data_IF_632158111469
#
_entry.id   IF_632158111469
#
_cell.length_a   1.000
_cell.length_b   1.000
_cell.length_c   1.000
_cell.angle_alpha   90.00
_cell.angle_beta   90.00
_cell.angle_gamma   90.00
#
_symmetry.space_group_name_H-M   'P 1'
#
loop_
_entity.id
_entity.type
_entity.pdbx_description
1 polymer ?
#
# COMPACT_ATOMS: atom_id res chain seq x y z
N UNK A 1 -5.39 -10.02 -14.77
CA UNK A 1 -5.00 -10.42 -13.37
C UNK A 1 -4.29 -9.14 -13.23
N UNK A 2 -4.80 -8.80 -12.04
CA UNK A 2 -4.06 -7.76 -11.33
C UNK A 2 -2.63 -8.17 -10.93
N UNK A 3 -1.75 -7.57 -11.44
CA UNK A 3 -0.24 -8.00 -10.80
C UNK A 3 0.16 -7.66 -9.65
N UNK A 4 0.86 -8.80 -9.15
CA UNK A 4 1.65 -9.25 -7.95
C UNK A 4 2.11 -7.90 -7.27
N UNK A 5 3.33 -7.43 -8.52
CA UNK A 5 3.96 -6.21 -7.97
C UNK A 5 3.46 -5.15 -7.36
N UNK A 6 2.25 -5.05 -7.40
CA UNK A 6 1.01 -3.69 -7.27
C UNK A 6 0.29 -4.43 -5.77
N UNK A 7 0.99 -5.32 -4.92
CA UNK A 7 -0.04 -6.05 -3.81
C UNK A 7 1.52 -5.95 -2.83
N UNK A 8 2.40 -6.14 -3.97
CA UNK A 8 3.94 -5.97 -2.98
C UNK A 8 3.75 -4.95 -1.48
N UNK A 9 4.55 -5.61 -0.57
CA UNK A 9 4.48 -4.35 0.57
C UNK A 9 5.49 -3.30 -0.03
N UNK A 10 4.59 -2.17 0.38
CA UNK A 10 6.24 -0.86 0.28
C UNK A 10 7.37 -1.52 1.44
N UNK A 11 8.72 -0.85 1.19
CA UNK A 11 9.63 -0.86 1.68
C UNK A 11 8.99 0.02 3.10
N UNK A 12 9.32 -0.61 4.02
CA UNK A 12 9.21 -0.09 5.47
C UNK A 12 9.60 1.24 5.97
N UNK A 13 11.17 2.06 4.69
CA UNK A 13 11.00 3.31 5.23
C UNK A 13 9.73 4.58 4.60
N UNK A 14 8.85 3.66 3.84
CA UNK A 14 8.34 4.46 2.98
C UNK A 14 6.67 4.26 3.85
N UNK A 15 6.59 3.49 5.09
CA UNK A 15 6.01 3.23 6.18
C UNK A 15 5.79 4.43 7.43
N UNK A 16 4.94 5.37 7.75
CA UNK A 16 5.22 6.33 8.25
C UNK A 16 4.38 5.83 9.37
N UNK A 17 4.08 7.26 11.04
CA UNK A 17 3.70 7.01 11.89
C UNK A 17 2.39 8.14 11.76
N UNK A 18 1.10 8.55 11.63
CA UNK A 18 -0.03 9.38 11.75
C UNK A 18 -0.02 9.51 13.43
N UNK A 19 -0.39 10.83 13.33
CA UNK A 19 -0.66 11.39 14.99
C UNK A 19 -1.59 10.62 15.26
N UNK A 20 -2.19 9.63 15.30
CA UNK A 20 -2.73 8.51 15.55
C UNK A 20 -1.75 6.97 16.18
N UNK A 21 -0.44 7.49 16.13
CA UNK A 21 0.23 6.25 15.94
C UNK A 21 0.32 4.89 14.81
N UNK A 22 -1.18 4.97 14.34
CA UNK A 22 -1.29 3.86 12.69
C UNK A 22 -0.20 4.54 11.80
N UNK A 23 -0.05 3.24 10.85
CA UNK A 23 0.71 2.93 10.03
C UNK A 23 0.17 3.61 8.90
N UNK A 24 1.15 4.20 7.58
CA UNK A 24 0.63 4.92 6.64
C UNK A 24 1.20 5.03 5.68
N UNK A 25 1.15 4.99 4.23
CA UNK A 25 2.37 5.82 3.22
C UNK A 25 1.64 6.66 3.06
N UNK A 26 2.53 7.52 2.38
CA UNK A 26 2.03 8.62 1.94
C UNK A 26 1.34 8.98 0.18
N UNK A 27 0.94 9.21 -0.23
CA UNK A 27 -0.12 9.17 -1.20
C UNK A 27 0.97 9.28 -2.36
N UNK A 28 2.15 10.44 -2.20
CA UNK A 28 2.85 9.53 -3.25
C UNK A 28 3.63 8.67 -3.27
N UNK A 29 3.45 7.55 -2.39
CA UNK A 29 3.86 6.42 -2.13
C UNK A 29 2.74 5.26 -3.54
N UNK A 30 1.82 5.76 -3.19
CA UNK A 30 0.69 4.93 -4.13
C UNK A 30 0.88 5.67 -5.57
N UNK A 31 1.01 6.54 -5.56
CA UNK A 31 1.23 7.06 -7.00
C UNK A 31 2.35 6.61 -7.72
N UNK A 32 3.45 6.29 -7.00
CA UNK A 32 4.81 6.01 -7.67
C UNK A 32 4.56 4.38 -7.94
N UNK A 33 3.82 3.72 -6.60
CA UNK A 33 3.49 2.15 -6.96
C UNK A 33 3.02 1.92 -7.85
N UNK A 34 1.53 3.00 -8.42
CA UNK A 34 0.87 2.71 -9.75
C UNK A 34 1.50 2.88 -11.10
N UNK A 35 2.25 4.09 -10.98
CA UNK A 35 3.46 4.28 -11.97
C UNK A 35 4.46 3.20 -12.41
N UNK A 36 5.41 2.50 -11.33
CA UNK A 36 6.19 1.89 -11.85
C UNK A 36 5.58 0.41 -12.22
N UNK A 37 3.91 0.32 -11.62
CA UNK A 37 3.76 -1.33 -11.96
C UNK A 37 2.60 -1.00 -13.13
N UNK A 38 2.07 0.12 -13.26
CA UNK A 38 0.78 -0.15 -14.13
C UNK A 38 1.29 1.10 -15.58
N UNK A 39 2.56 2.21 -15.26
CA UNK A 39 2.81 3.16 -16.31
C UNK A 39 1.79 4.16 -16.22
N UNK A 40 1.30 4.01 -17.74
CA UNK A 40 -0.42 4.51 -18.36
C UNK A 40 -1.03 3.86 -18.06
N UNK A 41 -1.28 2.40 -18.15
CA UNK A 41 -2.38 1.45 -17.47
C UNK A 41 -3.19 1.86 -16.11
N UNK A 42 -3.47 3.38 -15.72
CA UNK A 42 -4.41 3.66 -14.57
C UNK A 42 -4.28 5.01 -14.66
N UNK A 43 -5.77 5.59 -14.17
CA UNK A 43 -6.15 6.35 -14.06
C UNK A 43 -7.29 6.92 -13.00
N UNK A 44 -7.05 7.80 -12.46
CA UNK A 44 -7.81 8.57 -10.96
C UNK A 44 -9.08 9.45 -11.54
N UNK A 45 -10.19 9.62 -11.76
CA UNK A 45 -11.13 10.65 -11.74
C UNK A 45 -12.12 10.86 -10.38
N UNK A 46 -12.12 12.01 -10.11
CA UNK A 46 -12.93 12.65 -8.82
C UNK A 46 -14.57 13.12 -9.74
N UNK A 47 -15.24 12.08 -9.63
CA UNK A 47 -16.71 11.87 -9.62
C UNK A 47 -17.35 13.15 -8.87
N UNK A 48 -17.41 13.48 -7.40
CA UNK A 48 -18.07 14.37 -6.78
C UNK A 48 -17.19 14.56 -5.71
N UNK A 49 -17.42 16.00 -5.34
CA UNK A 49 -17.17 16.47 -4.10
C UNK A 49 -17.93 17.78 -3.24
N UNK A 50 -17.81 17.36 -2.13
CA UNK A 50 -18.59 18.81 -1.39
C UNK A 50 -17.48 19.06 -0.01
N UNK A 51 -18.08 20.30 -0.02
CA UNK A 51 -17.09 20.83 1.04
C UNK A 51 -18.75 21.45 2.13
N UNK A 52 -18.46 21.16 3.63
CA UNK A 52 -19.46 21.77 4.71
C UNK A 52 -18.61 22.57 5.25
N UNK A 53 -18.77 24.22 5.51
CA UNK A 53 -18.42 25.26 6.14
C UNK A 53 -19.14 24.54 7.52
N UNK A 54 -18.08 25.15 8.46
CA UNK A 54 -18.44 24.50 10.27
C UNK A 54 -19.17 23.46 10.11
N UNK A 55 -18.14 22.48 9.77
CA UNK A 55 -19.23 21.02 10.20
C UNK A 55 -17.95 20.67 11.46
N UNK A 56 -17.13 21.30 12.08
CA UNK A 56 -16.67 21.14 13.23
C UNK A 56 -16.13 22.34 14.23
N UNK A 57 -16.22 22.39 15.47
CA UNK A 57 -16.33 23.31 16.30
C UNK A 57 -14.87 24.15 15.43
N UNK A 58 -15.18 25.53 16.00
CA UNK A 58 -13.50 26.10 15.39
C UNK A 58 -12.42 25.72 16.06
N UNK A 59 -11.39 25.84 15.58
CA UNK A 59 -10.18 25.67 15.99
C UNK A 59 -9.66 26.24 17.18
N UNK A 60 -8.75 26.10 18.58
CA UNK A 60 -8.40 26.73 19.34
C UNK A 60 -8.12 28.41 19.28
N UNK A 61 -7.82 28.78 17.83
CA UNK A 61 -7.10 29.99 17.78
C UNK A 61 -8.85 30.72 16.96
N UNK A 62 -9.83 29.97 16.66
CA UNK A 62 -11.12 30.51 16.66
C UNK A 62 -11.46 30.50 15.45
N UNK A 63 -10.46 29.96 14.44
CA UNK A 63 -10.72 29.74 12.82
C UNK A 63 -11.58 28.67 12.56
N UNK A 64 -12.89 29.10 11.76
CA UNK A 64 -13.43 27.87 11.09
C UNK A 64 -13.34 26.38 10.33
N UNK A 65 -13.68 25.54 10.65
CA UNK A 65 -13.26 24.55 9.71
C UNK A 65 -14.04 23.73 8.78
N UNK A 66 -13.38 23.17 7.76
CA UNK A 66 -14.29 22.83 6.79
C UNK A 66 -13.82 21.37 6.58
N UNK A 67 -15.62 20.78 6.42
CA UNK A 67 -15.21 19.34 5.78
C UNK A 67 -15.52 19.00 4.45
N UNK A 68 -14.35 18.78 3.98
CA UNK A 68 -14.67 18.08 2.36
C UNK A 68 -14.77 16.32 2.67
N UNK A 69 -15.27 16.11 1.53
CA UNK A 69 -15.83 14.75 1.06
C UNK A 69 -16.02 14.69 -0.28
N UNK A 70 -14.82 13.64 -0.63
CA UNK A 70 -13.99 13.27 -2.47
C UNK A 70 -14.64 11.93 -2.25
N UNK A 71 -15.60 11.82 -3.49
CA UNK A 71 -15.62 10.28 -3.96
C UNK A 71 -14.94 10.76 -5.50
N UNK A 72 -14.33 9.81 -5.64
CA UNK A 72 -13.40 9.18 -7.62
C UNK A 72 -13.59 7.97 -7.36
N UNK A 73 -12.89 7.46 -8.24
CA UNK A 73 -12.57 6.10 -9.09
C UNK A 73 -11.03 6.06 -9.47
N UNK A 74 -10.99 4.86 -9.59
CA UNK A 74 -9.27 4.39 -9.59
C UNK A 74 -9.67 3.44 -10.71
N UNK A 75 -9.79 3.27 -12.19
CA UNK A 75 -9.74 2.24 -12.77
C UNK A 75 -8.41 1.65 -13.50
N UNK A 76 -8.27 0.69 -13.06
CA UNK A 76 -6.83 -0.07 -13.59
C UNK A 76 -7.24 -0.93 -15.44
N UNK A 77 -6.75 -0.56 -16.22
CA UNK A 77 -6.50 -1.48 -17.46
C UNK A 77 -5.77 -2.50 -17.27
N UNK A 78 -6.15 -3.63 -17.64
CA UNK A 78 -6.08 -5.14 -17.85
C UNK A 78 -5.33 -5.14 -18.77
N UNK A 79 -4.01 -5.85 -18.96
CA UNK A 79 -3.66 -6.13 -20.75
C UNK A 79 -4.56 -6.98 -21.26
N UNK A 80 -4.58 -6.72 -22.81
CA UNK A 80 -5.53 -7.15 -23.90
C UNK A 80 -6.36 -8.49 -23.91
N UNK A 81 -7.18 -8.70 -23.47
CA UNK A 81 -8.40 -10.00 -23.51
C UNK A 81 -7.93 -10.86 -25.02
N UNK A 82 -7.39 -10.44 -25.89
CA UNK A 82 -7.35 -10.21 -27.47
C UNK A 82 -8.11 -10.04 -28.35
N UNK A 83 -7.97 -10.63 -29.80
CA UNK A 83 -8.27 -9.67 -30.45
C UNK A 83 -10.01 -10.47 -30.94
N UNK A 84 -10.84 -9.54 -30.67
CA UNK A 84 -12.17 -10.27 -30.86
C UNK A 84 -13.11 -9.52 -32.32
N UNK A 85 -13.36 -10.69 -32.83
CA UNK A 85 -13.88 -10.62 -34.13
C UNK A 85 -15.54 -9.88 -34.22
N UNK A 86 -15.54 -8.86 -34.14
CA UNK A 86 -17.16 -8.04 -34.12
C UNK A 86 -17.54 -8.01 -35.84
N UNK A 87 -18.66 -9.29 -35.82
CA UNK A 87 -19.06 -9.22 -37.59
C UNK A 87 -18.99 -10.47 -37.77
N UNK A 88 -19.72 -10.96 -38.85
CA UNK A 88 -19.88 -11.97 -40.04
C UNK A 88 -19.63 -11.80 -41.22
N UNK A 89 -19.03 -12.52 -41.97
CA UNK A 89 -18.05 -12.60 -42.90
C UNK A 89 -17.24 -12.03 -43.23
N UNK A 90 -17.81 -11.07 -44.38
CA UNK A 90 -17.15 -10.26 -45.34
C UNK A 90 -17.06 -8.56 -44.66
N UNK A 91 -17.71 -8.74 -43.18
CA UNK A 91 -17.80 -7.38 -42.48
C UNK A 91 -17.38 -7.18 -41.18
N UNK A 92 -15.98 -8.06 -40.87
CA UNK A 92 -15.46 -8.44 -39.27
C UNK A 92 -14.47 -7.46 -39.23
N UNK A 93 -14.99 -6.83 -38.04
CA UNK A 93 -13.34 -6.11 -37.32
C UNK A 93 -12.97 -6.59 -36.57
N UNK A 94 -11.12 -6.48 -36.50
CA UNK A 94 -10.79 -6.95 -35.22
C UNK A 94 -10.51 -5.98 -34.34
N UNK A 95 -11.28 -5.66 -32.72
CA UNK A 95 -11.06 -5.19 -32.11
C UNK A 95 -10.96 -5.71 -31.33
N UNK A 96 -9.71 -4.97 -30.13
CA UNK A 96 -8.91 -5.10 -29.02
C UNK A 96 -9.70 -4.54 -27.87
N UNK A 97 -10.10 -5.61 -26.91
CA UNK A 97 -11.70 -5.64 -25.78
C UNK A 97 -9.99 -5.22 -24.57
N UNK A 98 -9.92 -4.48 -23.96
CA UNK A 98 -9.46 -4.02 -23.14
C UNK A 98 -9.74 -4.52 -21.89
N UNK A 99 -9.35 -5.36 -21.28
CA UNK A 99 -10.28 -5.73 -19.80
C UNK A 99 -9.65 -4.73 -18.42
N UNK A 100 -10.70 -3.82 -17.92
CA UNK A 100 -10.62 -2.49 -17.00
C UNK A 100 -11.37 -3.60 -15.94
N UNK A 101 -10.61 -2.56 -14.51
CA UNK A 101 -11.44 -2.80 -13.69
C UNK A 101 -11.49 -1.46 -12.46
N UNK A 102 -12.78 -1.03 -11.78
CA UNK A 102 -13.12 0.06 -11.62
C UNK A 102 -13.49 -0.12 -10.20
N UNK A 103 -12.48 0.47 -9.03
CA UNK A 103 -13.16 0.76 -7.82
C UNK A 103 -13.33 2.07 -7.34
N UNK A 104 -14.32 2.57 -6.76
CA UNK A 104 -14.95 3.56 -6.13
C UNK A 104 -14.23 3.95 -4.97
N UNK A 105 -13.56 5.43 -4.24
CA UNK A 105 -13.41 5.61 -3.16
C UNK A 105 -13.70 6.79 -2.28
N UNK A 106 -14.46 6.74 -1.01
CA UNK A 106 -14.66 7.95 -1.24
C UNK A 106 -13.69 8.51 0.40
N UNK A 107 -13.12 9.70 0.31
CA UNK A 107 -12.19 10.23 1.34
C UNK A 107 -12.74 11.45 2.05
N UNK A 108 -12.17 11.83 2.91
CA UNK A 108 -12.72 12.97 3.96
C UNK A 108 -11.59 13.59 4.81
N UNK A 109 -11.48 14.97 4.88
CA UNK A 109 -10.94 15.53 5.67
C UNK A 109 -11.81 17.22 6.46
N UNK A 110 -10.80 17.16 7.15
CA UNK A 110 -11.62 18.66 8.47
C UNK A 110 -9.98 19.44 8.28
N UNK A 111 -10.52 20.47 7.54
CA UNK A 111 -9.52 21.31 8.33
C UNK A 111 -10.00 22.76 7.81
N UNK A 112 -8.83 23.57 8.69
CA UNK A 112 -9.18 25.03 8.50
C UNK A 112 -9.13 26.07 6.86
N UNK A 113 -8.32 25.13 6.15
CA UNK A 113 -8.18 25.38 4.61
C UNK A 113 -8.94 24.59 3.94
N UNK A 114 -9.97 25.42 3.60
CA UNK A 114 -10.02 24.57 2.92
C UNK A 114 -9.74 23.75 1.25
N UNK A 115 -9.14 24.49 0.96
CA UNK A 115 -8.11 23.68 -0.16
C UNK A 115 -7.32 22.63 0.51
N UNK A 116 -7.00 22.91 1.85
CA UNK A 116 -6.16 21.72 2.34
C UNK A 116 -6.92 20.45 2.09
N UNK A 117 -8.24 21.23 2.97
CA UNK A 117 -9.38 20.09 3.04
C UNK A 117 -9.55 18.77 1.91
N UNK A 118 -9.70 19.83 0.73
CA UNK A 118 -10.19 19.23 -0.14
C UNK A 118 -9.47 17.83 -1.06
N UNK A 119 -7.76 18.46 -1.28
CA UNK A 119 -6.84 17.78 -1.23
C UNK A 119 -6.57 16.91 -0.58
N UNK A 120 -6.40 17.43 0.69
CA UNK A 120 -6.88 15.51 2.00
C UNK A 120 -7.75 14.74 1.66
N UNK A 121 -9.14 14.97 1.33
CA UNK A 121 -10.14 14.43 1.07
C UNK A 121 -9.65 13.60 0.02
N UNK A 122 -9.43 14.31 -1.21
CA UNK A 122 -9.02 13.79 -2.71
C UNK A 122 -7.97 12.67 -2.33
N UNK A 123 -6.73 12.83 -1.83
CA UNK A 123 -5.81 11.69 -1.57
C UNK A 123 -6.17 10.52 -0.57
N UNK A 124 -7.26 10.65 0.65
CA UNK A 124 -7.66 9.49 0.96
C UNK A 124 -8.84 8.74 0.14
N UNK A 125 -9.51 9.17 -0.64
CA UNK A 125 -10.47 8.50 -1.46
C UNK A 125 -9.73 8.19 -2.46
N UNK A 126 -8.19 8.47 -3.10
CA UNK A 126 -7.34 7.27 -4.00
C UNK A 126 -6.67 5.95 -3.10
N UNK A 127 -6.31 6.54 -1.75
CA UNK A 127 -6.18 5.96 -0.86
C UNK A 127 -6.88 4.04 -1.27
N UNK A 128 -8.20 4.27 0.02
CA UNK A 128 -9.21 3.71 -0.27
C UNK A 128 -9.54 3.15 -1.48
N UNK A 129 -9.94 3.37 -2.60
CA UNK A 129 -9.50 2.48 -3.96
C UNK A 129 -8.37 1.80 -3.94
N UNK A 130 -7.06 2.09 -3.83
CA UNK A 130 -6.27 1.47 -4.02
C UNK A 130 -6.30 0.53 -3.13
N UNK A 131 -7.14 0.26 -1.83
CA UNK A 131 -6.83 -0.36 -0.90
C UNK A 131 -8.11 -1.63 -1.23
N UNK A 132 -8.48 -1.35 -2.03
CA UNK A 132 -9.93 -2.47 -2.68
C UNK A 132 -8.97 -3.32 -4.00
N UNK A 133 -7.82 -2.98 -4.87
CA UNK A 133 -6.96 -3.25 -5.22
C UNK A 133 -6.00 -4.65 -4.54
N UNK A 134 -6.36 -4.03 -3.07
CA UNK A 134 -5.01 -5.17 -1.82
C UNK A 134 -3.85 -4.50 -1.83
N UNK A 135 -3.50 -2.80 -2.19
CA UNK A 135 -2.72 -2.38 -2.47
C UNK A 135 -2.66 -1.63 -1.07
N UNK A 136 -1.30 -1.85 -0.41
CA UNK A 136 -1.38 -1.58 1.36
C UNK A 136 -2.12 -2.39 2.15
N UNK A 137 -2.49 -3.00 1.63
CA UNK A 137 -3.57 -3.89 2.94
C UNK A 137 -3.31 -4.53 3.70
N UNK A 138 -2.34 -4.81 3.95
CA UNK A 138 -1.84 -5.06 4.56
C UNK A 138 -1.58 -4.34 6.00
N UNK A 139 -1.16 -2.99 6.28
CA UNK A 139 -1.51 -2.05 6.92
C UNK A 139 -1.91 -1.95 7.89
N UNK A 140 -3.57 -2.78 7.81
CA UNK A 140 -4.24 -2.55 8.82
C UNK A 140 -4.36 -3.81 9.50
N UNK A 141 -3.53 -5.06 8.71
CA UNK A 141 -3.16 -6.52 9.25
C UNK A 141 -2.36 -6.12 10.55
N UNK A 142 -2.85 -6.53 12.02
CA UNK A 142 -2.13 -6.50 13.24
C UNK A 142 -0.41 -7.25 13.43
N UNK A 143 -0.52 -8.46 13.19
CA UNK A 143 0.77 -8.74 12.43
C UNK A 143 1.44 -8.25 11.42
N UNK A 144 1.35 -7.22 10.76
CA UNK A 144 1.88 -6.68 9.40
C UNK A 144 2.59 -5.61 10.36
N UNK A 145 1.69 -5.05 11.27
CA UNK A 145 2.06 -3.96 12.20
C UNK A 145 3.17 -3.84 13.22
N UNK A 146 3.24 -4.91 13.97
CA UNK A 146 4.14 -5.97 14.34
C UNK A 146 5.53 -6.04 13.50
N UNK A 147 5.51 -6.91 12.29
CA UNK A 147 6.88 -7.01 11.18
C UNK A 147 7.11 -5.55 10.90
N UNK A 148 6.54 -4.59 10.62
CA UNK A 148 7.19 -3.63 10.28
C UNK A 148 7.88 -2.43 11.66
N UNK A 149 6.86 -2.70 12.43
CA UNK A 149 7.76 -2.45 14.03
C UNK A 149 9.22 -3.00 14.03
N UNK A 150 9.17 -4.02 13.84
CA UNK A 150 10.88 -4.99 14.22
C UNK A 150 11.26 -4.75 13.29
N UNK A 151 10.89 -4.50 11.87
CA UNK A 151 12.06 -4.51 10.73
C UNK A 151 12.61 -2.84 11.18
N UNK A 152 11.81 -1.57 11.61
CA UNK A 152 12.03 -0.30 11.81
C UNK A 152 12.89 -0.52 12.93
N UNK A 153 12.76 -0.83 14.28
CA UNK A 153 13.66 -1.71 15.15
C UNK A 153 15.38 -2.22 14.65
N UNK A 154 15.08 -3.09 13.97
CA UNK A 154 16.23 -3.83 13.51
C UNK A 154 17.21 -2.83 12.89
N UNK A 155 17.22 -1.94 12.52
CA UNK A 155 17.99 -0.86 11.67
C UNK A 155 19.14 -0.58 12.93
N UNK A 156 18.54 -0.32 14.21
CA UNK A 156 19.76 -0.06 15.17
C UNK A 156 20.14 -0.89 16.65
N UNK A 157 19.34 -1.75 16.70
CA UNK A 157 18.96 -2.92 17.58
C UNK A 157 19.23 -4.34 16.97
N UNK A 158 20.14 -4.96 17.67
CA UNK A 158 20.47 -6.60 17.17
C UNK A 158 19.72 -7.44 18.18
N UNK A 159 19.51 -6.70 19.13
CA UNK A 159 17.74 -7.92 19.61
C UNK A 159 16.98 -8.00 18.78
N UNK A 160 16.53 -7.13 18.07
CA UNK A 160 15.34 -6.49 17.22
C UNK A 160 15.74 -7.03 15.98
N UNK A 161 16.76 -7.32 15.43
CA UNK A 161 17.70 -8.00 14.24
C UNK A 161 17.16 -9.29 14.07
N UNK A 162 17.83 -10.02 15.39
CA UNK A 162 17.38 -11.47 15.48
C UNK A 162 15.48 -11.92 15.41
N UNK A 163 14.99 -11.30 16.03
CA UNK A 163 13.61 -11.13 16.18
C UNK A 163 12.84 -11.19 15.12
N UNK A 164 13.04 -10.12 14.04
CA UNK A 164 13.31 -10.05 13.14
C UNK A 164 13.73 -11.51 12.05
N UNK A 165 14.76 -11.96 12.30
CA UNK A 165 15.03 -13.19 11.53
C UNK A 165 13.97 -14.18 11.88
N UNK A 166 13.65 -14.15 13.06
CA UNK A 166 12.05 -15.00 13.09
C UNK A 166 11.41 -15.48 12.49
N UNK A 167 10.77 -13.97 13.23
CA UNK A 167 9.54 -13.65 11.89
C UNK A 167 9.34 -13.67 11.07
N UNK A 168 10.54 -13.30 10.44
CA UNK A 168 10.53 -13.52 9.18
C UNK A 168 10.15 -15.07 8.23
N UNK A 169 11.41 -16.02 8.87
CA UNK A 169 11.27 -17.41 9.20
C UNK A 169 9.96 -17.51 9.54
N UNK A 170 9.26 -17.49 10.47
CA UNK A 170 8.00 -17.87 10.63
C UNK A 170 6.75 -17.53 9.30
N UNK A 171 6.87 -16.16 9.10
CA UNK A 171 6.14 -16.34 8.18
C UNK A 171 6.22 -17.07 6.45
N UNK A 172 7.62 -17.04 6.18
CA UNK A 172 7.99 -18.04 4.85
C UNK A 172 7.22 -19.07 4.86
N UNK A 173 7.64 -19.94 6.52
CA UNK A 173 7.11 -20.87 6.44
C UNK A 173 5.88 -21.19 6.90
N UNK A 174 5.14 -20.21 6.94
CA UNK A 174 3.68 -20.23 7.50
C UNK A 174 3.43 -20.77 9.05
N UNK A 175 4.44 -20.51 10.03
CA UNK A 175 4.66 -21.29 10.89
C UNK A 175 3.48 -20.44 12.25
N UNK A 176 3.30 -21.21 13.24
CA UNK A 176 2.43 -20.58 14.26
C UNK A 176 3.66 -19.57 15.20
N UNK A 177 3.12 -17.57 15.20
CA UNK A 177 3.81 -17.16 15.72
C UNK A 177 4.94 -18.05 17.12
N UNK A 178 3.98 -18.40 17.59
CA UNK A 178 4.19 -19.40 18.96
C UNK A 178 5.74 -20.17 19.23
N UNK A 179 5.43 -20.49 17.94
CA UNK A 179 6.51 -21.62 17.66
C UNK A 179 8.08 -20.94 17.19
N UNK A 180 8.91 -21.40 17.80
CA UNK A 180 10.42 -21.09 17.79
C UNK A 180 10.80 -21.81 16.52
N UNK A 181 11.46 -21.33 15.39
CA UNK A 181 12.12 -21.82 14.64
C UNK A 181 13.18 -22.03 14.82
N UNK A 182 13.68 -23.65 14.14
CA UNK A 182 15.27 -23.94 14.76
C UNK A 182 16.10 -23.03 13.71
N UNK A 183 17.73 -23.10 14.60
CA UNK A 183 18.40 -22.48 13.90
C UNK A 183 18.96 -22.57 12.64
N UNK A 184 19.01 -23.95 12.10
CA UNK A 184 19.35 -24.17 10.63
C UNK A 184 18.33 -24.12 10.14
N UNK A 185 16.89 -24.06 10.09
CA UNK A 185 15.50 -23.26 9.51
C UNK A 185 15.85 -21.80 9.07
N UNK A 186 16.08 -20.91 10.25
CA UNK A 186 16.83 -19.86 10.24
C UNK A 186 18.07 -19.42 8.75
N UNK A 187 18.96 -20.03 9.14
CA UNK A 187 20.08 -20.38 8.24
C UNK A 187 19.90 -20.30 6.78
N UNK A 188 18.67 -21.36 6.49
CA UNK A 188 18.33 -21.66 5.24
C UNK A 188 17.65 -21.23 4.71
N UNK A 189 16.66 -20.27 5.47
CA UNK A 189 15.71 -19.20 5.03
C UNK A 189 16.32 -18.16 4.99
N UNK A 190 17.27 -17.74 5.22
CA UNK A 190 17.84 -16.46 5.16
C UNK A 190 19.25 -17.00 4.13
N UNK A 191 19.35 -18.12 3.79
CA UNK A 191 20.90 -18.37 3.32
C UNK A 191 21.90 -17.58 3.49
N UNK A 192 22.27 -18.25 4.87
CA UNK A 192 23.36 -17.79 5.56
C UNK A 192 24.42 -18.40 5.86
N UNK A 193 25.46 -18.52 6.77
CA UNK A 193 26.34 -19.38 7.08
C UNK A 193 26.20 -19.41 8.66
N UNK A 194 26.23 -18.23 8.81
CA UNK A 194 25.54 -18.10 10.54
C UNK A 194 24.78 -17.25 10.83
N UNK A 195 24.33 -17.36 11.88
CA UNK A 195 23.16 -16.02 12.46
C UNK A 195 24.07 -15.11 13.21
N UNK A 196 25.57 -14.86 12.88
CA UNK A 196 26.11 -13.36 13.60
C UNK A 196 25.06 -12.19 12.91
N UNK A 197 24.77 -11.04 13.91
CA UNK A 197 24.04 -9.86 13.53
C UNK A 197 24.87 -9.42 12.09
N UNK A 198 25.95 -9.30 12.29
CA UNK A 198 26.56 -8.65 10.76
C UNK A 198 26.33 -9.44 9.48
N UNK A 199 26.00 -10.82 9.64
CA UNK A 199 25.22 -11.63 8.53
C UNK A 199 24.10 -11.43 8.31
N UNK A 200 23.36 -11.33 9.80
CA UNK A 200 21.84 -11.53 9.34
C UNK A 200 21.70 -10.16 8.86
N UNK A 201 22.35 -8.95 9.01
CA UNK A 201 21.72 -7.30 8.60
C UNK A 201 22.20 -7.49 7.32
N UNK A 202 23.63 -7.62 6.99
CA UNK A 202 24.03 -7.64 5.37
C UNK A 202 22.81 -8.90 4.35
N UNK A 203 22.43 -9.66 4.87
CA UNK A 203 21.40 -10.32 4.04
C UNK A 203 20.18 -9.93 4.16
N UNK A 204 19.42 -9.26 4.92
CA UNK A 204 17.90 -8.43 5.15
C UNK A 204 18.24 -7.00 4.31
N UNK A 205 19.52 -6.58 4.29
CA UNK A 205 19.68 -5.20 3.12
C UNK A 205 19.97 -5.91 1.32
N UNK A 206 20.50 -6.99 1.34
CA UNK A 206 20.46 -7.55 0.11
C UNK A 206 19.20 -7.83 -0.48
N UNK A 207 18.23 -8.41 0.47
CA UNK A 207 16.99 -8.55 0.24
C UNK A 207 15.97 -7.59 0.32
N UNK A 208 15.75 -6.15 1.00
CA UNK A 208 15.10 -5.03 0.73
C UNK A 208 14.45 -5.08 1.74
N UNK A 209 14.85 -6.14 2.80
CA UNK A 209 13.91 -6.08 4.31
C UNK A 209 14.45 -5.06 5.27
N UNK A 210 15.80 -4.39 5.03
CA UNK A 210 16.05 -3.22 6.12
C UNK A 210 16.79 -2.37 4.73
#
# INVERSE_FOLDING_TARGET
MIPDALVERFHHTLVRKNQSGQDYVSIDGYINRLNDVLGAMWSWSVNDWKLYPDAAPPTKNGKPQYLAVVQGTLTIILSDIGVVSIGTDEDSFLTTQRAQVSRDGIGSNINFDPDTAVKSAQAEALKKSCHQFGIALYLWQEAEREFIALQKAALTNDIALKSLAVAYTQRIHEMDPATMPDKDVIMETLNVSDLSTATIRGRFTDMGVL
#
